data_IF_600597268683
#
_entry.id   IF_600597268683
#
_cell.length_a   1.000
_cell.length_b   1.000
_cell.length_c   1.000
_cell.angle_alpha   90.00
_cell.angle_beta   90.00
_cell.angle_gamma   90.00
#
_symmetry.space_group_name_H-M   'P 1'
#
loop_
_entity.id
_entity.type
_entity.pdbx_description
1 polymer ?
#
# COMPACT_ATOMS: atom_id res chain seq x y z
N UNK A 1 48.16 -34.49 -46.48
CA UNK A 1 48.36 -33.18 -46.57
C UNK A 1 46.70 -32.30 -46.41
N UNK A 2 45.82 -32.53 -45.55
CA UNK A 2 44.19 -32.73 -46.36
C UNK A 2 43.62 -31.68 -44.72
N UNK A 3 43.19 -30.45 -46.03
CA UNK A 3 42.75 -29.16 -45.66
C UNK A 3 41.64 -28.98 -44.82
N UNK A 4 41.42 -28.44 -43.37
CA UNK A 4 40.51 -29.03 -42.30
C UNK A 4 40.01 -27.29 -42.45
N UNK A 5 38.80 -27.72 -42.67
CA UNK A 5 37.30 -26.49 -43.40
C UNK A 5 36.70 -26.37 -41.83
N UNK A 6 36.47 -25.27 -41.23
CA UNK A 6 36.72 -25.01 -40.19
C UNK A 6 34.78 -24.64 -40.56
N UNK A 7 34.13 -25.61 -39.63
CA UNK A 7 32.94 -25.79 -39.51
C UNK A 7 32.27 -24.24 -38.71
N UNK A 8 31.98 -23.66 -39.31
CA UNK A 8 31.33 -22.39 -38.70
C UNK A 8 30.07 -22.35 -37.94
N UNK A 9 30.42 -23.07 -36.63
CA UNK A 9 29.43 -23.14 -35.85
C UNK A 9 28.74 -22.02 -34.95
N UNK A 10 27.92 -21.05 -35.60
CA UNK A 10 27.38 -20.43 -34.87
C UNK A 10 25.85 -20.18 -33.78
N UNK A 11 26.58 -20.32 -32.54
CA UNK A 11 25.66 -20.29 -31.54
C UNK A 11 23.90 -19.55 -32.29
N UNK A 12 23.18 -19.98 -32.38
CA UNK A 12 21.91 -19.86 -32.67
C UNK A 12 21.65 -19.87 -31.04
N UNK A 13 21.33 -18.41 -30.62
CA UNK A 13 21.13 -18.09 -29.06
C UNK A 13 19.81 -18.96 -29.22
N UNK A 14 19.37 -20.16 -28.23
CA UNK A 14 18.46 -21.08 -28.40
C UNK A 14 17.18 -20.37 -27.53
N UNK A 15 15.97 -19.80 -28.29
CA UNK A 15 14.76 -18.95 -27.99
C UNK A 15 14.49 -20.44 -27.33
N UNK A 16 14.65 -20.16 -25.58
CA UNK A 16 14.37 -20.75 -24.96
C UNK A 16 12.90 -21.02 -24.72
N UNK A 17 12.52 -21.56 -25.40
CA UNK A 17 10.85 -21.69 -25.76
C UNK A 17 10.12 -22.01 -24.54
N UNK A 18 9.29 -20.74 -23.37
CA UNK A 18 9.12 -20.72 -21.87
C UNK A 18 7.93 -22.18 -22.64
N UNK A 19 8.43 -23.45 -21.82
CA UNK A 19 7.35 -24.25 -21.41
C UNK A 19 6.70 -23.28 -20.33
N UNK A 20 5.31 -23.69 -20.76
CA UNK A 20 3.98 -22.83 -20.32
C UNK A 20 4.41 -23.56 -18.77
N UNK A 21 5.00 -22.74 -17.85
CA UNK A 21 5.01 -23.12 -16.30
C UNK A 21 3.18 -23.68 -16.06
N UNK A 22 3.17 -24.34 -15.54
CA UNK A 22 2.12 -24.97 -15.23
C UNK A 22 1.85 -24.36 -13.84
N UNK A 23 1.57 -22.62 -13.95
CA UNK A 23 0.77 -22.08 -12.70
C UNK A 23 0.40 -22.73 -11.89
N UNK A 24 0.57 -22.86 -10.81
CA UNK A 24 -0.06 -23.71 -9.84
C UNK A 24 -1.06 -22.89 -9.25
N UNK A 25 -2.19 -23.83 -9.24
CA UNK A 25 -3.90 -22.65 -9.77
C UNK A 25 -3.68 -21.94 -7.99
N UNK A 26 -2.91 -22.28 -6.97
CA UNK A 26 -2.76 -21.22 -5.75
C UNK A 26 -2.16 -20.05 -6.16
N UNK A 27 -0.99 -19.68 -7.24
CA UNK A 27 -0.19 -19.28 -7.19
C UNK A 27 -1.01 -17.89 -8.40
N UNK A 28 -1.75 -18.42 -8.96
CA UNK A 28 -2.91 -17.32 -9.64
C UNK A 28 -3.67 -16.94 -9.05
N UNK A 29 -4.37 -17.92 -7.90
CA UNK A 29 -5.67 -16.84 -6.92
C UNK A 29 -4.42 -16.12 -6.01
N UNK A 30 -3.39 -16.48 -5.83
CA UNK A 30 -2.56 -15.25 -4.29
C UNK A 30 -2.35 -14.22 -5.51
N UNK A 31 -1.99 -14.44 -6.55
CA UNK A 31 -1.74 -13.11 -7.45
C UNK A 31 -2.82 -12.01 -7.73
N UNK A 32 -4.06 -12.86 -8.06
CA UNK A 32 -5.36 -12.12 -7.84
C UNK A 32 -5.96 -11.35 -6.64
N UNK A 33 -5.33 -12.18 -5.61
CA UNK A 33 -6.22 -11.64 -4.04
C UNK A 33 -4.96 -10.76 -4.07
N UNK A 34 -3.79 -10.80 -4.08
CA UNK A 34 -2.68 -8.94 -3.84
C UNK A 34 -3.20 -8.28 -4.52
N UNK A 35 -4.28 -8.30 -5.88
CA UNK A 35 -4.27 -7.01 -6.68
C UNK A 35 -5.41 -6.59 -6.14
N UNK A 36 -6.85 -7.74 -5.82
CA UNK A 36 -7.69 -7.32 -5.13
C UNK A 36 -7.22 -6.30 -4.16
N UNK A 37 -6.63 -6.51 -2.68
CA UNK A 37 -5.80 -6.13 -1.81
C UNK A 37 -5.35 -4.87 -1.87
N UNK A 38 -4.53 -4.71 -2.55
CA UNK A 38 -3.94 -3.18 -3.52
C UNK A 38 -4.49 -2.47 -4.05
N UNK A 39 -5.57 -2.63 -4.45
CA UNK A 39 -7.19 -1.85 -4.95
C UNK A 39 -7.71 -1.21 -3.84
N UNK A 40 -8.01 -2.63 -3.24
CA UNK A 40 -8.59 -1.62 -1.73
C UNK A 40 -7.54 -1.25 -1.23
N UNK A 41 -6.08 -1.02 -0.40
CA UNK A 41 -5.60 0.13 0.10
C UNK A 41 -5.39 1.19 -0.92
N UNK A 42 -5.67 1.39 -2.19
CA UNK A 42 -5.23 2.77 -2.68
C UNK A 42 -6.60 3.11 -2.24
N UNK A 43 -7.72 3.04 -2.61
CA UNK A 43 -9.32 2.97 -2.53
C UNK A 43 -9.08 3.44 -0.90
N UNK A 44 -8.87 3.02 0.26
CA UNK A 44 -9.27 3.20 1.33
C UNK A 44 -7.93 4.84 1.62
N UNK A 45 -6.70 4.66 0.74
CA UNK A 45 -5.81 5.96 1.20
C UNK A 45 -6.63 6.86 0.53
N UNK A 46 -7.02 7.21 -0.58
CA UNK A 46 -7.54 8.12 -0.98
C UNK A 46 -8.50 8.45 -0.40
N UNK A 47 -9.54 7.57 0.47
CA UNK A 47 -10.73 8.52 1.37
C UNK A 47 -9.94 8.93 2.73
N UNK A 48 -8.94 8.47 3.12
CA UNK A 48 -8.02 8.93 4.16
C UNK A 48 -7.50 9.98 3.95
N UNK A 49 -6.60 10.43 2.88
CA UNK A 49 -6.28 11.50 2.23
C UNK A 49 -7.83 12.60 2.32
N UNK A 50 -8.84 12.43 1.35
CA UNK A 50 -9.60 13.20 1.11
C UNK A 50 -10.37 13.11 2.26
N UNK A 51 -10.62 13.12 3.25
CA UNK A 51 -11.26 13.39 4.63
C UNK A 51 -10.36 14.21 5.72
N UNK A 52 -8.80 13.87 5.50
CA UNK A 52 -7.98 14.53 6.52
C UNK A 52 -7.68 15.76 5.67
N UNK A 53 -7.62 15.55 4.38
CA UNK A 53 -7.39 17.44 3.38
C UNK A 53 -8.56 18.45 3.44
N UNK A 54 -9.62 17.89 3.90
CA UNK A 54 -11.06 18.60 3.93
C UNK A 54 -11.06 19.23 4.98
N UNK A 55 -10.43 18.50 5.87
CA UNK A 55 -10.42 18.66 7.56
C UNK A 55 -9.86 20.04 7.79
N UNK A 56 -8.29 19.81 7.16
CA UNK A 56 -7.17 20.65 7.34
C UNK A 56 -7.39 22.03 6.13
N UNK A 57 -8.52 21.74 4.96
CA UNK A 57 -8.56 23.08 4.25
C UNK A 57 -9.83 23.69 5.51
N UNK A 58 -10.51 22.93 5.96
CA UNK A 58 -11.50 23.77 6.88
C UNK A 58 -10.87 25.11 7.92
N UNK A 59 -10.01 23.89 8.73
CA UNK A 59 -8.70 24.45 9.43
C UNK A 59 -8.44 25.70 9.33
N UNK A 60 -7.88 25.76 7.91
CA UNK A 60 -6.72 26.71 7.10
C UNK A 60 -7.95 27.89 6.65
N UNK A 61 -9.25 27.45 6.31
CA UNK A 61 -9.65 28.82 6.04
C UNK A 61 -10.57 29.65 7.30
N UNK A 62 -10.44 29.18 8.23
CA UNK A 62 -11.37 29.49 9.42
C UNK A 62 -10.50 29.55 10.69
N UNK A 63 -9.26 29.55 10.95
CA UNK A 63 -8.34 30.09 11.19
C UNK A 63 -8.21 31.28 11.31
N UNK A 64 -7.86 32.03 12.39
CA UNK A 64 -8.03 33.36 12.63
C UNK A 64 -7.05 33.44 13.43
N UNK A 65 -5.63 34.46 13.12
CA UNK A 65 -4.88 34.42 14.08
C UNK A 65 -4.75 34.93 15.39
N UNK A 66 -3.65 35.08 16.30
CA UNK A 66 -3.90 35.34 17.52
C UNK A 66 -4.53 37.26 17.77
N UNK A 67 -4.48 37.96 17.17
CA UNK A 67 -4.95 39.40 16.88
C UNK A 67 -6.65 39.19 17.17
N UNK A 68 -7.14 38.43 16.76
CA UNK A 68 -8.71 38.45 16.58
C UNK A 68 -9.25 37.85 18.17
N UNK A 69 -9.66 38.68 18.66
CA UNK A 69 -10.83 38.00 20.06
C UNK A 69 -11.38 37.47 19.98
N UNK A 70 -12.02 36.63 19.06
CA UNK A 70 -12.76 35.40 19.05
C UNK A 70 -12.22 34.12 18.40
N UNK A 71 -10.93 33.79 18.43
CA UNK A 71 -10.32 32.70 17.70
C UNK A 71 -11.34 31.22 17.68
N UNK A 72 -11.96 30.81 16.82
CA UNK A 72 -12.72 29.60 17.04
C UNK A 72 -12.05 28.31 17.32
N UNK A 73 -10.61 28.32 17.09
CA UNK A 73 -9.97 27.21 17.75
C UNK A 73 -8.44 27.68 18.86
N UNK A 74 -8.34 26.76 19.80
CA UNK A 74 -7.61 26.48 20.44
C UNK A 74 -6.09 27.35 20.31
N UNK A 75 -5.33 28.61 21.54
CA UNK A 75 -4.17 28.62 20.45
C UNK A 75 -2.70 27.80 20.87
N UNK A 76 -2.95 26.89 21.10
CA UNK A 76 -2.46 25.51 21.21
C UNK A 76 -2.74 24.26 20.60
N UNK A 77 -2.84 24.13 19.69
CA UNK A 77 -3.62 23.23 18.65
C UNK A 77 -2.66 22.42 17.52
N UNK A 78 -2.70 21.10 17.79
CA UNK A 78 -2.01 20.30 17.11
C UNK A 78 -2.43 19.71 15.89
N UNK A 79 -1.99 20.37 14.83
CA UNK A 79 -2.30 20.54 13.17
C UNK A 79 -1.43 18.70 12.97
N UNK A 80 -0.23 18.63 13.85
CA UNK A 80 0.94 17.09 13.24
C UNK A 80 0.47 16.15 12.98
N UNK A 81 -0.53 15.65 13.80
CA UNK A 81 -1.53 14.67 13.69
C UNK A 81 -1.91 14.25 12.51
N UNK A 82 -2.73 15.00 12.16
CA UNK A 82 -3.72 15.35 10.40
C UNK A 82 -2.93 15.31 9.40
N UNK A 83 -1.63 16.31 9.57
CA UNK A 83 -0.69 16.42 8.45
C UNK A 83 0.40 15.09 8.11
N UNK A 84 0.33 14.23 9.12
CA UNK A 84 1.46 12.95 9.15
C UNK A 84 -0.17 12.23 8.66
N UNK A 85 -0.90 11.80 8.87
CA UNK A 85 -1.90 11.36 7.94
C UNK A 85 -2.38 11.71 6.84
N UNK A 86 -2.22 12.42 6.64
CA UNK A 86 -2.21 13.12 5.00
C UNK A 86 -1.21 12.72 4.29
N UNK A 87 0.26 13.24 4.48
CA UNK A 87 1.28 12.79 4.24
C UNK A 87 1.53 11.30 3.73
N UNK A 88 1.31 10.06 4.97
CA UNK A 88 1.79 9.30 4.83
C UNK A 88 0.45 8.50 4.18
N UNK A 89 -0.84 8.87 3.92
CA UNK A 89 -1.70 8.24 2.63
C UNK A 89 -1.28 8.81 1.75
N UNK A 90 -0.71 9.65 1.41
CA UNK A 90 0.31 10.07 -0.32
C UNK A 90 1.20 9.34 -0.81
N UNK A 91 1.80 8.51 0.09
CA UNK A 91 3.07 7.84 0.19
C UNK A 91 2.18 6.67 -0.06
N UNK A 92 1.03 6.48 0.47
CA UNK A 92 0.49 4.54 0.38
C UNK A 92 -0.05 4.35 -1.13
N UNK A 93 -1.04 5.95 -1.52
CA UNK A 93 -1.55 6.08 -2.71
C UNK A 93 -0.55 6.18 -4.01
N UNK A 94 0.78 6.82 -3.73
CA UNK A 94 2.06 7.20 -4.97
C UNK A 94 2.15 5.20 -5.13
N UNK A 95 2.30 4.84 -3.45
CA UNK A 95 3.45 3.30 -3.68
C UNK A 95 1.70 2.47 -4.62
N UNK A 96 0.99 2.54 -4.02
CA UNK A 96 -0.09 1.30 -4.61
C UNK A 96 -0.42 1.64 -6.20
N UNK A 97 -0.34 3.09 -6.58
CA UNK A 97 -0.67 3.15 -7.86
C UNK A 97 0.63 2.65 -8.67
N UNK A 98 1.98 3.26 -8.71
CA UNK A 98 2.76 2.32 -9.23
C UNK A 98 2.90 1.55 -9.16
N UNK A 99 2.54 0.31 -7.92
CA UNK A 99 2.39 -1.27 -7.76
C UNK A 99 1.38 -1.92 -9.01
N UNK A 100 0.18 -1.32 -9.14
CA UNK A 100 -1.02 -1.50 -10.09
C UNK A 100 -0.92 -1.50 -11.19
N UNK A 101 -0.01 -0.18 -12.07
CA UNK A 101 0.57 -0.06 -13.07
C UNK A 101 1.68 -0.81 -13.84
N UNK A 102 2.59 -1.44 -12.67
CA UNK A 102 3.17 -2.19 -13.02
C UNK A 102 2.76 -3.75 -13.32
N UNK A 103 1.62 -3.89 -12.62
CA UNK A 103 1.04 -5.33 -12.59
C UNK A 103 0.34 -5.50 -13.60
N UNK A 104 -0.65 -4.18 -14.23
CA UNK A 104 -0.92 -4.30 -15.66
C UNK A 104 -0.59 -4.13 -16.66
N UNK A 105 0.28 -3.40 -17.14
CA UNK A 105 1.65 -3.55 -18.13
C UNK A 105 2.14 -5.12 -18.71
N UNK A 106 2.06 -6.17 -19.54
CA UNK A 106 2.44 -7.16 -19.45
C UNK A 106 4.01 -7.26 -19.52
N UNK A 107 4.60 -6.51 -20.26
CA UNK A 107 6.47 -6.13 -19.98
C UNK A 107 6.95 -6.09 -18.73
N UNK A 108 6.28 -4.82 -18.26
CA UNK A 108 6.46 -4.65 -16.56
C UNK A 108 6.26 -5.85 -15.59
N UNK A 109 5.03 -6.67 -15.83
CA UNK A 109 4.91 -7.82 -14.97
C UNK A 109 5.95 -8.88 -15.03
N UNK A 110 6.17 -8.91 -16.58
CA UNK A 110 7.88 -9.90 -16.42
C UNK A 110 8.73 -9.50 -15.68
N UNK A 111 9.42 -8.38 -15.69
CA UNK A 111 9.62 -7.46 -14.64
C UNK A 111 9.75 -7.52 -13.25
N UNK A 112 8.39 -7.25 -12.44
CA UNK A 112 8.03 -8.04 -11.47
C UNK A 112 8.17 -9.09 -11.32
N UNK A 113 8.06 -10.70 -12.59
CA UNK A 113 8.15 -11.67 -11.91
C UNK A 113 9.23 -12.00 -11.79
N UNK A 114 10.89 -11.34 -12.22
CA UNK A 114 12.16 -11.49 -12.17
C UNK A 114 12.36 -10.78 -11.01
N UNK A 115 12.26 -9.71 -10.76
CA UNK A 115 12.22 -9.20 -9.53
C UNK A 115 11.34 -9.18 -8.35
N UNK A 116 11.30 -10.41 -7.96
CA UNK A 116 10.25 -11.00 -6.85
C UNK A 116 9.85 -9.85 -5.38
N UNK A 117 11.00 -9.33 -5.29
CA UNK A 117 11.45 -8.20 -4.08
C UNK A 117 10.56 -6.73 -4.48
N UNK A 118 10.00 -6.68 -5.65
CA UNK A 118 9.61 -4.82 -5.96
C UNK A 118 7.82 -5.42 -5.69
N UNK A 119 7.17 -6.76 -5.74
CA UNK A 119 6.27 -6.98 -5.44
C UNK A 119 5.64 -6.30 -4.23
N UNK A 120 7.08 -7.03 -3.19
CA UNK A 120 6.89 -6.58 -1.56
C UNK A 120 7.13 -5.11 -1.55
N UNK A 121 7.65 -4.35 -2.03
CA UNK A 121 8.12 -2.82 -1.90
C UNK A 121 6.80 -2.12 -1.02
N UNK A 122 5.48 -2.01 -2.32
CA UNK A 122 4.55 -1.08 -1.79
C UNK A 122 3.77 -1.07 -0.57
N UNK A 123 3.67 -2.64 -0.81
CA UNK A 123 3.04 -3.30 0.88
C UNK A 123 4.13 -2.86 2.02
N UNK A 124 4.96 -2.90 2.08
CA UNK A 124 5.74 -2.89 3.39
C UNK A 124 6.02 -1.01 3.35
N UNK A 125 5.99 -0.44 2.61
CA UNK A 125 6.36 1.03 2.37
C UNK A 125 4.78 1.23 3.38
N UNK A 126 3.66 0.52 2.49
CA UNK A 126 1.80 1.22 3.20
C UNK A 126 1.77 0.51 5.11
N UNK A 127 2.73 -0.43 5.14
CA UNK A 127 2.75 -0.87 6.24
C UNK A 127 3.47 0.32 7.39
N UNK A 128 4.84 0.47 6.99
CA UNK A 128 5.94 1.46 7.67
C UNK A 128 4.54 2.97 7.71
N UNK A 129 4.19 3.37 6.87
CA UNK A 129 3.54 4.82 6.64
C UNK A 129 2.60 4.42 7.17
N UNK A 130 1.46 3.44 7.32
CA UNK A 130 0.41 2.66 8.42
C UNK A 130 1.00 3.28 9.93
N UNK A 131 2.06 2.63 10.05
CA UNK A 131 2.32 2.62 11.41
C UNK A 131 2.73 4.00 12.14
N UNK A 132 3.39 4.44 11.59
CA UNK A 132 3.70 5.67 11.46
C UNK A 132 2.81 7.37 11.92
N UNK A 133 1.61 7.09 10.73
CA UNK A 133 -0.03 7.97 10.99
C UNK A 133 0.07 7.44 12.43
N UNK A 134 0.04 5.88 12.82
CA UNK A 134 -0.82 5.25 13.52
C UNK A 134 -0.21 5.79 15.03
N UNK A 135 1.43 5.94 14.97
CA UNK A 135 1.77 6.42 15.89
C UNK A 135 1.96 7.69 16.37
N UNK A 136 1.91 8.88 14.43
CA UNK A 136 2.04 10.30 15.60
C UNK A 136 0.91 10.43 16.09
N UNK A 137 -0.38 9.70 16.08
CA UNK A 137 -1.79 10.03 16.48
C UNK A 137 -1.93 9.33 17.85
N UNK A 138 -1.30 8.34 18.34
CA UNK A 138 -1.89 7.59 19.72
C UNK A 138 -0.57 8.04 20.35
N UNK A 139 0.92 8.20 19.65
CA UNK A 139 2.37 8.28 20.65
C UNK A 139 2.48 10.08 20.44
N UNK A 140 2.04 10.70 19.95
CA UNK A 140 2.60 11.71 20.12
C UNK A 140 1.69 12.91 20.72
N UNK A 141 0.23 12.56 20.26
CA UNK A 141 -0.86 13.31 20.45
C UNK A 141 -1.57 12.64 21.87
N UNK A 142 -0.26 11.82 22.93
CA UNK A 142 -0.51 11.65 24.31
C UNK A 142 -0.73 12.84 24.90
N UNK A 143 -0.70 14.04 25.18
CA UNK A 143 -0.47 15.07 25.89
C UNK A 143 -1.95 15.51 26.15
N UNK A 144 -2.41 15.79 27.30
CA UNK A 144 -3.75 15.78 27.65
C UNK A 144 -3.84 17.64 27.92
N UNK A 145 -2.74 17.97 27.47
CA UNK A 145 -2.68 19.92 27.72
C UNK A 145 -3.43 20.15 26.00
N UNK A 146 -3.09 19.72 24.79
CA UNK A 146 -3.39 20.07 23.44
C UNK A 146 -4.48 19.52 22.77
N UNK A 147 -5.05 20.33 22.21
CA UNK A 147 -6.21 19.37 21.51
C UNK A 147 -5.83 19.61 20.00
N UNK A 148 -6.31 18.01 19.26
CA UNK A 148 -5.78 17.83 18.26
C UNK A 148 -7.48 18.73 17.44
N UNK A 149 -6.95 18.49 15.82
CA UNK A 149 -8.18 18.56 15.40
C UNK A 149 -9.42 17.52 15.35
N UNK A 150 -8.92 16.42 15.71
CA UNK A 150 -10.04 15.77 15.77
C UNK A 150 -10.63 15.73 17.22
N UNK A 151 -10.05 15.85 18.13
CA UNK A 151 -10.47 16.08 20.08
C UNK A 151 -11.76 17.02 19.57
N UNK A 152 -11.05 18.28 19.40
CA UNK A 152 -11.76 19.61 19.24
C UNK A 152 -13.23 19.30 18.56
N UNK A 153 -12.67 19.27 17.06
CA UNK A 153 -14.10 19.07 16.42
C UNK A 153 -15.49 18.00 17.18
N UNK A 154 -14.53 16.78 17.63
CA UNK A 154 -15.68 15.99 18.61
C UNK A 154 -16.04 16.69 19.45
N UNK A 155 -15.46 17.39 20.09
CA UNK A 155 -16.16 18.11 21.31
C UNK A 155 -17.36 19.14 21.39
N UNK A 156 -17.00 19.85 20.22
CA UNK A 156 -18.07 20.54 19.73
C UNK A 156 -19.48 20.05 18.39
N UNK A 157 -18.91 18.82 18.27
CA UNK A 157 -19.69 18.02 17.39
C UNK A 157 -21.04 18.46 17.76
N UNK A 158 -21.94 18.65 19.00
CA UNK A 158 -23.38 18.91 19.19
C UNK A 158 -23.90 20.18 18.77
N UNK A 159 -22.78 21.02 18.48
CA UNK A 159 -22.93 22.50 17.77
C UNK A 159 -23.35 22.52 16.30
N UNK A 160 -24.89 22.96 15.99
CA UNK A 160 -24.89 22.55 14.57
C UNK A 160 -24.25 24.18 13.93
N UNK A 161 -24.17 24.30 13.07
CA UNK A 161 -22.97 25.37 12.33
C UNK A 161 -23.80 25.59 11.28
N UNK A 162 -24.42 26.71 10.72
CA UNK A 162 -24.78 26.78 9.25
C UNK A 162 -23.55 27.30 8.75
N UNK A 163 -22.63 27.80 9.01
CA UNK A 163 -21.20 27.97 8.26
C UNK A 163 -19.93 27.35 8.63
N UNK A 164 -19.66 27.02 7.93
CA UNK A 164 -18.31 26.48 8.38
C UNK A 164 -17.48 27.04 9.66
N UNK A 165 -17.21 26.36 10.42
CA UNK A 165 -16.69 24.75 10.41
C UNK A 165 -18.23 24.09 10.63
N UNK A 166 -18.53 22.99 10.14
CA UNK A 166 -19.56 21.99 10.17
C UNK A 166 -19.30 21.17 11.43
N UNK A 167 -18.61 21.33 13.25
CA UNK A 167 -18.13 20.44 13.72
C UNK A 167 -18.56 18.74 13.53
N UNK A 168 -20.11 18.52 13.43
CA UNK A 168 -20.25 17.55 13.43
C UNK A 168 -19.57 15.90 12.12
N UNK A 169 -20.25 16.86 10.95
CA UNK A 169 -19.34 16.26 9.71
C UNK A 169 -17.72 16.12 10.23
N UNK A 170 -16.81 17.35 10.49
CA UNK A 170 -15.60 16.92 10.78
C UNK A 170 -15.13 15.81 11.69
N UNK A 171 -15.72 15.97 12.68
CA UNK A 171 -15.84 15.17 13.75
C UNK A 171 -15.71 13.49 13.01
N UNK A 172 -16.77 13.09 12.59
CA UNK A 172 -17.08 12.47 11.39
C UNK A 172 -16.08 11.70 10.44
N UNK A 173 -16.05 12.36 9.70
CA UNK A 173 -14.41 12.77 8.36
C UNK A 173 -13.09 12.15 9.42
N UNK A 174 -12.76 12.82 10.57
CA UNK A 174 -11.98 12.76 11.16
C UNK A 174 -11.98 11.01 11.76
N UNK A 175 -12.64 10.94 12.41
CA UNK A 175 -12.61 9.81 13.16
C UNK A 175 -12.81 8.16 11.78
N UNK A 176 -12.78 8.38 10.60
CA UNK A 176 -13.14 7.73 9.62
C UNK A 176 -11.99 7.68 8.87
N UNK A 177 -11.19 9.17 8.60
CA UNK A 177 -9.90 9.02 8.51
C UNK A 177 -8.65 8.23 9.66
N UNK A 178 -9.07 8.59 10.61
CA UNK A 178 -7.90 7.62 11.45
C UNK A 178 -8.11 5.99 11.52
N UNK A 179 -9.75 5.60 11.20
CA UNK A 179 -9.76 4.31 11.82
C UNK A 179 -9.53 3.79 10.32
N UNK A 180 -9.48 4.12 8.91
CA UNK A 180 -9.36 3.58 8.14
C UNK A 180 -7.47 3.29 7.57
N UNK A 181 -6.81 4.37 8.84
CA UNK A 181 -5.48 4.44 8.80
C UNK A 181 -4.99 2.87 9.78
N UNK A 182 -5.90 3.00 10.55
CA UNK A 182 -5.67 1.83 11.57
C UNK A 182 -5.84 0.82 11.23
N UNK A 183 -6.78 0.23 10.03
CA UNK A 183 -7.00 -0.85 9.40
C UNK A 183 -6.39 -0.69 8.37
N UNK A 184 -5.35 -0.35 7.63
CA UNK A 184 -4.54 -0.24 7.10
C UNK A 184 -3.57 -1.22 7.37
N UNK A 185 -2.53 -1.01 8.54
CA UNK A 185 -1.92 -1.81 9.27
C UNK A 185 -2.39 -3.28 8.84
N UNK A 186 -3.74 -4.05 9.50
CA UNK A 186 -3.92 -5.51 9.25
C UNK A 186 -3.71 -5.95 7.65
N UNK A 187 -4.73 -4.64 6.30
CA UNK A 187 -4.30 -5.05 5.38
C UNK A 187 -3.45 -4.89 4.64
N UNK A 188 -2.32 -4.26 5.24
CA UNK A 188 -0.80 -4.64 4.77
C UNK A 188 -0.54 -6.21 4.97
N UNK A 189 -0.47 -6.27 6.31
CA UNK A 189 -0.05 -7.51 6.55
C UNK A 189 -0.55 -8.66 5.68
N UNK A 190 -2.26 -8.60 5.24
CA UNK A 190 -2.55 -9.78 4.52
C UNK A 190 -1.86 -9.60 3.17
N UNK A 191 -1.39 -8.52 2.54
CA UNK A 191 -1.19 -8.36 0.83
C UNK A 191 0.30 -8.92 1.06
N UNK A 192 1.07 -8.76 2.57
CA UNK A 192 2.11 -9.48 2.50
C UNK A 192 2.47 -10.73 2.78
N UNK A 193 1.60 -11.46 3.56
CA UNK A 193 1.58 -12.76 3.50
C UNK A 193 0.54 -13.28 2.06
N UNK A 194 -0.53 -12.77 1.73
CA UNK A 194 -0.70 -13.05 0.41
C UNK A 194 0.28 -13.37 -0.72
N UNK A 195 0.74 -12.29 -0.66
CA UNK A 195 2.19 -12.33 -1.79
C UNK A 195 3.39 -13.16 -1.22
N UNK A 196 3.94 -13.59 -0.18
CA UNK A 196 4.50 -14.81 0.16
C UNK A 196 4.51 -16.07 0.07
N UNK A 197 3.26 -16.56 0.04
CA UNK A 197 2.03 -17.76 -0.09
C UNK A 197 2.75 -17.77 -1.66
N UNK A 198 2.17 -16.85 -2.37
CA UNK A 198 2.83 -16.90 -3.77
C UNK A 198 4.07 -17.66 -4.38
N UNK A 199 4.90 -16.77 -3.78
CA UNK A 199 6.15 -16.98 -4.24
C UNK A 199 6.79 -18.38 -3.49
N UNK A 200 6.54 -19.04 -2.37
CA UNK A 200 6.42 -20.18 -1.76
C UNK A 200 5.79 -21.38 -3.02
N UNK A 201 4.58 -20.71 -3.08
CA UNK A 201 4.19 -22.42 -3.78
C UNK A 201 4.24 -22.12 -5.64
N UNK A 202 4.98 -21.02 -5.86
CA UNK A 202 5.53 -20.98 -7.21
C UNK A 202 7.37 -21.80 -7.15
N UNK A 203 8.17 -22.04 -5.77
CA UNK A 203 9.10 -22.73 -5.91
C UNK A 203 9.04 -24.18 -6.63
N UNK A 204 10.07 -24.70 -7.62
CA UNK A 204 9.62 -25.60 -8.12
C UNK A 204 9.78 -26.97 -7.29
N UNK A 205 8.62 -28.03 -6.53
CA UNK A 205 9.00 -29.00 -5.50
C UNK A 205 10.14 -29.65 -6.44
N UNK A 206 11.94 -29.72 -6.19
CA UNK A 206 12.83 -30.53 -6.42
C UNK A 206 12.00 -32.32 -6.24
N UNK A 207 11.02 -32.81 -6.94
CA UNK A 207 10.63 -34.03 -7.16
C UNK A 207 11.81 -34.62 -7.98
N UNK A 208 12.41 -35.13 -6.88
CA UNK A 208 13.64 -36.44 -7.29
C UNK A 208 13.38 -36.95 -8.20
N UNK A 209 12.78 -37.43 -9.19
CA UNK A 209 11.79 -38.18 -10.20
C UNK A 209 12.97 -39.39 -10.49
N UNK A 210 13.06 -40.18 -9.44
CA UNK A 210 13.65 -41.77 -9.36
C UNK A 210 13.35 -41.91 -11.12
N UNK A 211 14.74 -41.79 -11.65
CA UNK A 211 14.53 -42.91 -13.18
C UNK A 211 14.42 -44.12 -12.97
N UNK A 212 13.36 -44.51 -12.30
CA UNK A 212 13.17 -46.31 -11.94
C UNK A 212 13.57 -46.93 -13.48
N UNK A 213 14.56 -47.75 -13.42
CA UNK A 213 15.40 -48.29 -15.06
C UNK A 213 14.14 -48.62 -16.20
N UNK A 214 14.30 -48.39 -17.42
CA UNK A 214 14.34 -48.83 -18.49
C UNK A 214 13.58 -50.61 -18.22
N UNK A 215 13.17 -51.37 -18.85
CA UNK A 215 13.01 -53.10 -18.76
C UNK A 215 14.15 -52.97 -20.10
N UNK A 216 14.91 -53.98 -20.05
CA UNK A 216 15.62 -54.24 -21.25
C UNK A 216 14.67 -54.78 -21.88
N UNK A 217 14.71 -54.99 -23.12
CA UNK A 217 13.75 -55.59 -23.97
C UNK A 217 14.72 -57.20 -24.78
N UNK A 218 14.16 -58.41 -24.10
CA UNK A 218 15.07 -59.27 -25.14
C UNK A 218 15.10 -59.29 -26.43
#
# INVERSE_FOLDING_TARGET
MSEAKPEFQSDFEEFDTQRPQTKSPMASIAGSVSLGLTTLALLSAIAIVGTSAQALGTYNTTHLGRDYLLPLWPSNFDIRPTTALVACGAVIIVSSAISLVLSFVPELRAIQLKYRGIAFLAPTVGLIAGLVGTSFFYGVNASNTTSSLQSWSCQWSAIDMNIKPHWGTLCRQSKAGLYLMVMMIPLQVIVLSAGAVGVFAAKPRLVVRERKGSPAMS
#
